data_IF_749945768378
#
_entry.id   IF_749945768378
#
_cell.length_a   1.000
_cell.length_b   1.000
_cell.length_c   1.000
_cell.angle_alpha   90.00
_cell.angle_beta   90.00
_cell.angle_gamma   90.00
#
_symmetry.space_group_name_H-M   'P 1'
#
loop_
_entity.id
_entity.type
_entity.pdbx_description
1 polymer ?
#
# COMPACT_ATOMS: atom_id res chain seq x y z
N UNK A 1 59.45 8.46 10.39
CA UNK A 1 59.19 9.09 9.45
C UNK A 1 57.52 8.96 8.97
N UNK A 2 57.39 10.22 9.00
CA UNK A 2 55.52 10.33 8.87
C UNK A 2 55.04 9.90 7.25
N UNK A 3 54.47 9.10 7.52
CA UNK A 3 53.20 8.26 5.93
C UNK A 3 52.27 9.68 5.74
N UNK A 4 52.26 10.63 4.76
CA UNK A 4 51.76 11.39 3.77
C UNK A 4 50.48 10.61 3.96
N UNK A 5 49.83 11.42 4.61
CA UNK A 5 47.94 10.83 4.28
C UNK A 5 47.71 12.03 2.70
N UNK A 6 47.37 11.00 2.37
CA UNK A 6 47.85 11.65 0.96
C UNK A 6 46.01 12.27 0.93
N UNK A 7 46.37 13.74 0.32
CA UNK A 7 45.85 14.69 0.14
C UNK A 7 45.02 14.42 -1.39
N UNK A 8 43.48 14.23 -1.20
CA UNK A 8 42.68 13.84 -2.22
C UNK A 8 43.18 15.11 -2.96
N UNK A 9 43.12 15.43 -4.14
CA UNK A 9 43.40 16.35 -5.17
C UNK A 9 41.89 16.95 -5.76
N UNK A 10 40.91 15.58 -5.44
CA UNK A 10 39.47 15.88 -5.68
C UNK A 10 38.70 16.72 -4.47
N UNK A 11 39.10 17.59 -4.57
CA UNK A 11 37.83 18.94 -3.40
C UNK A 11 36.45 19.11 -3.77
N UNK A 12 36.54 18.45 -5.20
CA UNK A 12 34.65 18.69 -5.42
C UNK A 12 33.59 17.32 -5.51
N UNK A 13 34.67 16.31 -5.12
CA UNK A 13 33.55 15.02 -5.06
C UNK A 13 32.86 14.99 -4.15
N UNK A 14 31.32 14.85 -4.10
CA UNK A 14 30.22 14.56 -3.27
C UNK A 14 30.35 13.16 -3.43
N UNK A 15 29.99 12.74 -2.57
CA UNK A 15 29.47 11.10 -1.76
C UNK A 15 28.33 10.43 -2.87
N UNK A 16 27.90 9.15 -3.48
CA UNK A 16 26.76 9.26 -3.57
C UNK A 16 25.61 9.31 -2.70
N UNK A 17 26.11 8.89 -1.57
CA UNK A 17 25.07 8.40 -0.50
C UNK A 17 24.36 9.79 -0.05
N UNK A 18 24.49 11.45 -0.39
CA UNK A 18 24.68 12.81 -0.13
C UNK A 18 23.06 12.74 -1.49
N UNK A 19 23.26 12.14 -2.45
CA UNK A 19 22.30 12.08 -3.83
C UNK A 19 21.03 11.35 -3.10
N UNK A 20 21.49 9.41 -2.62
CA UNK A 20 20.44 8.92 -2.24
C UNK A 20 19.71 9.26 -1.16
N UNK A 21 20.16 10.08 -0.13
CA UNK A 21 19.45 10.32 1.29
C UNK A 21 18.39 11.51 1.12
N UNK A 22 18.73 12.47 0.29
CA UNK A 22 18.48 13.32 -0.64
C UNK A 22 16.49 13.00 -1.19
N UNK A 23 17.01 11.81 -2.32
CA UNK A 23 15.71 11.33 -3.17
C UNK A 23 14.99 10.64 -2.52
N UNK A 24 15.53 9.71 -1.03
CA UNK A 24 14.82 8.52 -0.49
C UNK A 24 13.28 8.76 -0.26
N UNK A 25 13.14 10.02 0.56
CA UNK A 25 11.71 9.81 1.28
C UNK A 25 10.71 10.77 0.13
N UNK A 26 11.01 11.75 -0.84
CA UNK A 26 10.57 11.98 -2.02
C UNK A 26 9.73 10.34 -2.98
N UNK A 27 10.95 9.97 -3.17
CA UNK A 27 10.48 8.42 -3.88
C UNK A 27 9.75 7.44 -3.03
N UNK A 28 9.24 7.46 -1.76
CA UNK A 28 8.75 6.70 -0.96
C UNK A 28 7.67 7.41 -0.62
N UNK A 29 7.38 8.40 -1.03
CA UNK A 29 6.31 9.50 -0.69
C UNK A 29 5.24 9.36 -1.97
N UNK A 30 6.01 9.35 -3.55
CA UNK A 30 5.87 9.51 -4.83
C UNK A 30 4.80 7.50 -4.48
N UNK A 31 5.51 6.27 -4.60
CA UNK A 31 5.17 5.47 -4.15
C UNK A 31 3.67 5.16 -3.47
N UNK A 32 3.75 5.69 -1.91
CA UNK A 32 2.48 5.93 -1.23
C UNK A 32 1.06 6.61 -1.73
N UNK A 33 1.71 7.28 -2.35
CA UNK A 33 0.83 8.47 -3.02
C UNK A 33 0.11 7.92 -4.24
N UNK A 34 0.63 6.89 -4.88
CA UNK A 34 -0.34 6.64 -6.26
C UNK A 34 0.09 5.06 -6.14
N UNK A 35 -0.09 3.95 -5.18
CA UNK A 35 -0.07 2.95 -4.42
C UNK A 35 -1.02 2.53 -3.20
N UNK A 36 -1.21 1.16 -3.58
CA UNK A 36 -1.76 0.69 -2.05
C UNK A 36 -1.18 -0.80 -2.38
N UNK A 37 -0.59 -1.23 -1.20
CA UNK A 37 -0.07 -2.38 -0.68
C UNK A 37 -1.27 -3.99 -1.49
N UNK A 38 -2.00 -3.76 -1.13
CA UNK A 38 -3.15 -4.94 -1.36
C UNK A 38 -3.82 -4.41 -3.18
N UNK A 39 -4.00 -3.18 -3.83
CA UNK A 39 -4.58 -3.26 -4.70
C UNK A 39 -4.04 -2.69 -6.17
N UNK A 40 -2.29 -2.50 -5.77
CA UNK A 40 -1.80 -2.09 -6.80
C UNK A 40 -0.77 -1.08 -6.81
N UNK A 41 -0.07 -0.38 -7.80
CA UNK A 41 0.70 0.88 -8.09
C UNK A 41 0.55 1.67 -9.68
N UNK A 42 0.42 2.40 -10.06
CA UNK A 42 0.45 3.17 -11.05
C UNK A 42 1.96 3.56 -11.70
N UNK A 43 2.69 2.23 -11.87
CA UNK A 43 3.98 1.95 -12.00
C UNK A 43 4.26 3.40 -13.21
N UNK A 44 3.53 3.29 -14.33
CA UNK A 44 3.62 4.85 -15.58
C UNK A 44 3.85 5.87 -14.68
N UNK A 45 3.12 6.16 -14.11
CA UNK A 45 3.05 8.09 -13.05
C UNK A 45 4.46 7.40 -11.81
N UNK A 46 4.48 6.97 -11.51
CA UNK A 46 5.34 6.38 -10.41
C UNK A 46 7.08 6.31 -11.29
N UNK A 47 6.97 5.50 -12.18
CA UNK A 47 8.40 5.54 -12.63
C UNK A 47 8.92 6.95 -13.34
N UNK A 48 7.73 7.47 -13.69
CA UNK A 48 7.74 9.37 -14.58
C UNK A 48 8.69 10.12 -13.42
N UNK A 49 7.41 10.09 -12.52
CA UNK A 49 8.17 11.06 -11.21
C UNK A 49 8.77 10.94 -10.32
N UNK A 50 9.12 9.61 -10.23
CA UNK A 50 10.87 9.16 -9.79
C UNK A 50 11.80 9.75 -10.64
N UNK A 51 11.76 9.20 -11.84
CA UNK A 51 13.00 9.76 -12.40
C UNK A 51 13.07 11.27 -12.73
N UNK A 52 12.19 12.36 -12.59
CA UNK A 52 12.09 13.61 -12.47
C UNK A 52 12.74 14.28 -11.19
N UNK A 53 12.49 13.01 -9.80
CA UNK A 53 13.16 13.67 -8.80
C UNK A 53 14.47 13.45 -8.67
N UNK A 54 15.19 12.26 -9.23
CA UNK A 54 16.34 11.88 -8.87
C UNK A 54 16.93 12.68 -10.54
N UNK A 55 16.45 13.30 -11.78
CA UNK A 55 17.30 14.22 -12.32
C UNK A 55 16.90 15.37 -11.74
N UNK A 56 16.10 16.00 -11.60
CA UNK A 56 16.37 17.07 -10.80
C UNK A 56 17.53 17.46 -9.95
N UNK A 57 17.25 16.05 -8.69
CA UNK A 57 18.01 16.18 -7.99
C UNK A 57 19.60 16.45 -8.04
N UNK A 58 19.90 15.23 -8.91
CA UNK A 58 21.23 14.66 -9.50
C UNK A 58 21.65 16.18 -10.81
N UNK A 59 21.22 16.95 -10.87
CA UNK A 59 21.82 18.52 -11.96
C UNK A 59 21.55 19.91 -10.75
N UNK A 60 20.78 19.18 -9.61
CA UNK A 60 21.29 20.42 -8.25
C UNK A 60 22.69 20.09 -7.74
N UNK A 61 22.54 18.76 -7.42
CA UNK A 61 23.99 18.55 -7.22
C UNK A 61 25.32 18.61 -7.82
N UNK A 62 24.67 18.16 -9.13
CA UNK A 62 26.30 19.03 -10.19
C UNK A 62 26.39 20.03 -10.38
N UNK A 63 25.69 20.98 -9.86
CA UNK A 63 26.26 22.37 -9.64
C UNK A 63 27.52 22.69 -8.82
N UNK A 64 27.72 21.83 -8.00
CA UNK A 64 28.31 22.28 -6.96
C UNK A 64 29.96 21.06 -7.21
N UNK A 65 29.93 19.87 -8.43
CA UNK A 65 31.50 19.41 -8.83
C UNK A 65 31.60 19.91 -10.01
N UNK A 66 32.88 19.51 -10.60
CA UNK A 66 33.63 19.53 -11.54
C UNK A 66 33.61 18.50 -12.58
N UNK A 67 34.50 18.19 -13.48
CA UNK A 67 34.21 17.22 -14.64
C UNK A 67 34.25 15.61 -13.83
N UNK A 68 35.05 16.08 -12.97
CA UNK A 68 35.79 14.59 -12.14
C UNK A 68 34.59 13.93 -11.38
N UNK A 69 33.83 15.35 -10.68
CA UNK A 69 32.78 14.74 -9.69
C UNK A 69 32.12 14.37 -10.55
N UNK A 70 31.42 14.83 -11.27
CA UNK A 70 30.08 14.63 -12.57
C UNK A 70 30.23 13.33 -12.95
N UNK A 71 31.81 12.69 -13.78
CA UNK A 71 31.96 11.99 -14.13
C UNK A 71 31.78 10.39 -12.50
N UNK A 72 32.29 10.87 -11.46
CA UNK A 72 32.43 9.81 -10.10
C UNK A 72 30.63 9.62 -10.04
N UNK A 73 29.75 10.73 -9.80
CA UNK A 73 28.71 10.96 -9.42
C UNK A 73 27.40 9.84 -10.26
N UNK A 74 28.17 9.75 -11.77
CA UNK A 74 27.25 9.13 -12.99
C UNK A 74 27.35 7.52 -12.28
N UNK A 75 29.02 7.60 -12.77
CA UNK A 75 29.43 6.40 -12.24
C UNK A 75 28.72 5.20 -11.29
N UNK A 76 28.91 6.06 -10.06
CA UNK A 76 28.31 5.66 -8.75
C UNK A 76 26.66 5.59 -9.11
N UNK A 77 26.00 6.42 -9.05
CA UNK A 77 24.70 6.28 -9.40
C UNK A 77 24.19 4.83 -10.41
N UNK A 78 25.20 4.87 -11.38
CA UNK A 78 24.53 4.06 -12.57
C UNK A 78 24.62 2.68 -12.12
N UNK A 79 25.94 2.04 -11.34
CA UNK A 79 25.86 0.86 -10.58
C UNK A 79 24.98 0.71 -9.36
N UNK A 80 24.56 1.80 -8.62
CA UNK A 80 23.49 1.40 -7.27
C UNK A 80 22.49 1.88 -7.67
N UNK A 81 21.77 2.78 -8.94
CA UNK A 81 20.27 2.50 -8.95
C UNK A 81 19.83 1.28 -8.76
N UNK A 82 19.75 0.41 -9.38
CA UNK A 82 19.04 -0.63 -9.23
C UNK A 82 18.45 -0.79 -8.18
N UNK A 83 20.20 -1.12 -7.52
CA UNK A 83 19.70 -1.94 -5.76
C UNK A 83 19.11 -1.28 -5.10
N UNK A 84 18.97 0.36 -5.28
CA UNK A 84 18.66 1.12 -3.72
C UNK A 84 16.95 1.32 -4.65
N UNK A 85 16.63 1.57 -5.87
CA UNK A 85 15.43 1.74 -6.20
C UNK A 85 14.31 0.44 -5.66
N UNK A 86 14.99 -0.52 -5.82
CA UNK A 86 14.12 -1.80 -5.51
C UNK A 86 14.45 -2.04 -4.15
N UNK A 87 15.19 -1.94 -3.22
CA UNK A 87 14.99 -1.93 -1.63
C UNK A 87 14.09 -0.73 -1.33
N UNK A 88 13.74 0.53 -2.23
CA UNK A 88 12.73 1.24 -1.63
C UNK A 88 11.28 0.69 -2.40
N UNK A 89 10.99 0.09 -3.24
CA UNK A 89 10.13 -0.56 -3.95
C UNK A 89 9.49 -1.49 -2.52
N UNK A 90 10.68 -2.40 -2.45
CA UNK A 90 10.59 -3.57 -1.58
C UNK A 90 9.48 -3.51 -0.07
N UNK A 91 10.59 -2.40 0.59
CA UNK A 91 10.24 -1.57 2.06
C UNK A 91 8.52 -1.14 1.73
N UNK A 92 8.33 -0.36 0.81
CA UNK A 92 6.76 -0.12 0.50
C UNK A 92 5.89 -1.34 0.07
N UNK A 93 6.23 -2.22 0.42
CA UNK A 93 5.64 -3.30 -0.27
C UNK A 93 5.06 -3.74 -1.76
N UNK A 94 6.40 -3.43 -2.68
CA UNK A 94 5.89 -3.46 -4.02
C UNK A 94 7.26 -4.20 -5.21
N UNK A 95 6.87 -4.48 -5.78
CA UNK A 95 8.11 -4.97 -6.69
C UNK A 95 8.53 -3.92 -7.61
N UNK A 96 9.83 -3.70 -7.72
CA UNK A 96 10.28 -2.48 -8.84
C UNK A 96 10.18 -3.41 -10.15
N UNK A 97 9.47 -2.58 -11.24
CA UNK A 97 9.12 -2.41 -11.98
C UNK A 97 9.50 -1.03 -12.98
N UNK A 98 10.42 -0.17 -12.85
CA UNK A 98 10.08 0.31 -13.59
C UNK A 98 11.95 0.56 -14.25
N UNK A 99 11.41 -0.34 -15.28
CA UNK A 99 12.28 -0.43 -16.20
C UNK A 99 12.18 0.10 -17.95
N UNK A 100 12.48 0.44 -18.67
CA UNK A 100 12.20 1.43 -19.91
C UNK A 100 11.39 -0.05 -20.50
N UNK A 101 11.71 -1.52 -20.61
CA UNK A 101 11.15 -1.97 -21.56
C UNK A 101 10.36 -2.97 -21.90
N UNK A 102 8.97 -2.72 -21.04
CA UNK A 102 7.74 -3.53 -20.53
C UNK A 102 6.47 -3.54 -19.86
N UNK A 103 5.86 -2.10 -20.14
CA UNK A 103 5.11 -1.64 -20.03
C UNK A 103 4.25 -1.61 -21.28
N UNK A 104 3.37 -1.84 -21.65
CA UNK A 104 2.28 -1.29 -23.01
C UNK A 104 1.49 0.14 -22.17
N UNK A 105 1.65 1.18 -22.72
CA UNK A 105 0.98 2.52 -21.66
C UNK A 105 -0.18 2.07 -22.31
N UNK A 106 -1.54 1.72 -21.55
CA UNK A 106 -3.10 2.27 -21.81
C UNK A 106 -3.76 2.50 -20.82
N UNK A 107 -3.84 4.61 -21.29
CA UNK A 107 -4.25 5.40 -20.52
C UNK A 107 -5.24 5.25 -19.69
N UNK A 108 -6.19 4.37 -20.52
CA UNK A 108 -7.72 4.08 -19.62
C UNK A 108 -7.67 3.04 -18.58
N UNK A 109 -6.37 1.66 -18.74
CA UNK A 109 -6.63 0.72 -17.53
C UNK A 109 -5.27 1.56 -16.68
N UNK A 110 -4.67 2.54 -16.66
CA UNK A 110 -3.90 3.30 -16.01
C UNK A 110 -4.97 4.16 -14.74
N UNK A 111 -5.84 4.42 -15.66
CA UNK A 111 -7.24 5.51 -14.97
C UNK A 111 -8.23 4.55 -14.01
N UNK A 112 -8.02 3.07 -14.86
CA UNK A 112 -8.92 1.97 -14.19
C UNK A 112 -8.54 1.69 -12.79
N UNK A 113 -6.76 1.60 -12.88
CA UNK A 113 -6.21 1.22 -11.94
C UNK A 113 -6.24 2.30 -10.86
N UNK A 114 -5.80 3.65 -10.96
CA UNK A 114 -5.94 4.74 -10.39
C UNK A 114 -7.62 4.79 -9.30
N UNK A 115 -8.54 4.28 -10.15
CA UNK A 115 -9.61 4.48 -9.56
C UNK A 115 -9.94 3.27 -8.14
N UNK A 116 -9.24 2.07 -9.01
CA UNK A 116 -9.28 0.95 -7.88
C UNK A 116 -8.59 1.33 -6.48
N UNK A 117 -7.30 1.78 -6.62
CA UNK A 117 -5.99 2.31 -5.61
C UNK A 117 -6.99 3.45 -4.47
N UNK A 118 -7.68 4.17 -5.27
CA UNK A 118 -8.63 5.39 -4.16
C UNK A 118 -9.85 4.92 -4.07
N UNK A 119 -10.62 3.61 -4.57
CA UNK A 119 -11.44 2.96 -3.61
C UNK A 119 -10.52 2.15 -2.02
N UNK A 120 -9.37 1.28 -2.60
CA UNK A 120 -9.02 1.09 -1.43
C UNK A 120 -8.68 1.62 -0.46
N UNK A 121 -7.67 3.06 -0.66
CA UNK A 121 -7.79 4.04 1.08
C UNK A 121 -8.75 4.37 1.28
N UNK A 122 -9.99 4.69 0.32
CA UNK A 122 -11.17 5.26 0.98
C UNK A 122 -11.72 4.08 1.95
N UNK A 123 -11.60 2.88 1.16
CA UNK A 123 -12.17 1.76 1.86
C UNK A 123 -11.54 1.66 3.08
N UNK A 124 -10.45 1.36 3.34
CA UNK A 124 -9.45 1.45 4.59
C UNK A 124 -9.41 2.09 5.75
N UNK A 125 -9.44 3.43 5.05
CA UNK A 125 -10.00 4.73 6.49
C UNK A 125 -11.79 4.57 7.03
N UNK A 126 -12.69 4.29 5.66
CA UNK A 126 -14.13 4.38 6.30
C UNK A 126 -14.09 2.82 6.98
N UNK A 127 -13.44 2.01 6.95
CA UNK A 127 -13.69 0.39 7.64
C UNK A 127 -13.16 0.70 9.02
N UNK A 128 -12.34 1.40 9.07
CA UNK A 128 -11.27 1.64 10.26
C UNK A 128 -12.16 2.65 11.18
N UNK A 129 -13.20 3.61 10.73
CA UNK A 129 -14.00 4.46 11.54
C UNK A 129 -14.70 3.66 12.07
N UNK A 130 -15.66 2.85 11.04
CA UNK A 130 -16.64 1.99 11.51
C UNK A 130 -15.94 0.91 12.26
N UNK A 131 -15.04 0.44 12.66
CA UNK A 131 -14.80 -0.71 13.39
C UNK A 131 -14.30 -0.15 14.67
N UNK A 132 -13.85 0.86 14.80
CA UNK A 132 -13.42 1.91 15.88
C UNK A 132 -14.56 2.21 16.84
N UNK A 133 -15.51 2.92 16.10
CA UNK A 133 -16.82 2.97 16.98
C UNK A 133 -17.59 2.09 16.06
N UNK A 134 -18.56 0.65 16.30
CA UNK A 134 -19.18 0.14 15.92
C UNK A 134 -20.56 0.63 16.42
N UNK A 135 -21.03 1.40 15.35
CA UNK A 135 -22.94 1.53 15.06
C UNK A 135 -23.34 1.13 13.92
N UNK A 136 -24.58 0.47 14.39
CA UNK A 136 -25.36 -0.57 13.22
C UNK A 136 -25.53 0.44 11.49
N UNK A 137 -25.71 1.54 12.30
CA UNK A 137 -26.02 2.50 10.84
C UNK A 137 -25.11 3.17 10.20
N UNK A 138 -23.82 3.06 10.79
CA UNK A 138 -22.75 3.49 10.16
C UNK A 138 -22.09 2.57 9.29
N UNK A 139 -22.52 1.16 9.85
CA UNK A 139 -21.91 -0.02 9.21
C UNK A 139 -22.83 -0.38 8.00
N UNK A 140 -24.15 -0.03 7.88
CA UNK A 140 -24.89 0.10 6.55
C UNK A 140 -24.59 0.97 6.31
N UNK A 141 -24.31 2.18 6.49
CA UNK A 141 -24.26 3.30 5.18
C UNK A 141 -22.74 3.04 4.40
N UNK A 142 -21.36 2.20 5.44
CA UNK A 142 -20.36 1.79 4.83
C UNK A 142 -20.56 1.04 3.49
N UNK A 143 -21.75 -0.23 4.31
CA UNK A 143 -21.78 -1.34 3.14
C UNK A 143 -23.25 -1.05 1.76
N UNK A 144 -23.51 -0.24 2.01
CA UNK A 144 -24.50 0.68 0.95
C UNK A 144 -22.93 1.36 -0.29
N UNK A 145 -22.22 2.53 0.32
CA UNK A 145 -21.50 3.18 -0.56
C UNK A 145 -20.29 1.54 -1.09
N UNK A 146 -20.17 0.70 -0.86
CA UNK A 146 -19.29 -0.26 -1.12
C UNK A 146 -20.24 -0.93 -2.26
N UNK A 147 -21.63 -0.88 -2.35
CA UNK A 147 -22.31 -1.46 -3.51
C UNK A 147 -22.30 -0.05 -4.47
N UNK A 148 -22.42 1.01 -4.47
CA UNK A 148 -22.23 1.70 -5.01
C UNK A 148 -21.04 1.70 -5.90
N UNK A 149 -19.75 1.95 -5.44
CA UNK A 149 -18.66 1.48 -5.60
C UNK A 149 -18.34 0.09 -6.54
N UNK A 150 -18.96 -0.64 -6.17
CA UNK A 150 -18.70 -2.29 -7.12
C UNK A 150 -19.68 -1.70 -8.25
N UNK A 151 -21.09 -1.29 -8.08
CA UNK A 151 -21.36 -1.59 -9.38
C UNK A 151 -20.68 -0.14 -10.35
N UNK A 152 -20.17 1.12 -9.83
CA UNK A 152 -19.50 1.43 -10.86
C UNK A 152 -18.41 1.34 -11.31
N UNK A 153 -17.60 0.41 -10.20
CA UNK A 153 -16.72 -0.12 -11.13
C UNK A 153 -16.25 -1.31 -11.85
N UNK A 154 -17.39 -2.13 -11.95
CA UNK A 154 -17.91 -3.41 -12.41
C UNK A 154 -18.46 -2.91 -13.95
N UNK A 155 -18.89 -1.57 -14.05
CA UNK A 155 -19.43 -1.48 -15.56
C UNK A 155 -17.94 -1.00 -16.31
N UNK A 156 -17.27 0.49 -15.94
CA UNK A 156 -16.16 0.22 -16.32
C UNK A 156 -15.11 -0.72 -16.66
N UNK A 157 -14.92 -1.93 -15.55
CA UNK A 157 -14.08 -2.86 -15.71
C UNK A 157 -14.75 -4.01 -17.07
N UNK A 158 -15.83 -3.54 -16.90
CA UNK A 158 -16.65 -4.94 -18.05
C UNK A 158 -16.17 -4.20 -20.06
N UNK A 159 -16.37 -2.89 -19.40
CA UNK A 159 -15.81 -2.09 -20.78
C UNK A 159 -14.55 -2.38 -21.48
N UNK A 160 -13.79 -2.51 -20.83
CA UNK A 160 -12.27 -2.69 -20.86
C UNK A 160 -12.05 -3.72 -20.60
N UNK A 161 -12.87 -4.55 -20.20
CA UNK A 161 -12.64 -6.47 -20.44
C UNK A 161 -12.89 -6.43 -22.19
N UNK A 162 -14.16 -6.34 -22.62
CA UNK A 162 -14.03 -6.13 -23.76
C UNK A 162 -13.22 -5.80 -24.82
N UNK A 163 -12.86 -4.56 -24.83
CA UNK A 163 -11.65 -4.39 -25.45
C UNK A 163 -10.18 -4.94 -25.74
N UNK A 164 -9.83 -5.01 -24.33
CA UNK A 164 -8.32 -5.62 -24.13
C UNK A 164 -7.81 -7.03 -23.53
N UNK A 165 -9.86 -7.84 -23.71
CA UNK A 165 -9.53 -9.23 -22.77
C UNK A 165 -9.27 -8.92 -21.06
N UNK A 166 -9.77 -9.69 -20.56
CA UNK A 166 -9.51 -9.96 -19.48
C UNK A 166 -8.03 -10.04 -18.65
N UNK A 167 -7.40 -11.15 -19.55
CA UNK A 167 -5.44 -11.53 -19.02
C UNK A 167 -5.11 -10.07 -19.22
N UNK A 168 -5.32 -9.07 -20.21
CA UNK A 168 -4.82 -7.80 -20.21
C UNK A 168 -5.27 -6.88 -18.81
N UNK A 169 -6.28 -6.84 -18.83
CA UNK A 169 -6.44 -5.48 -17.80
C UNK A 169 -5.94 -6.12 -15.87
N UNK A 170 -6.08 -7.95 -16.20
CA UNK A 170 -5.33 -8.16 -14.75
C UNK A 170 -3.99 -7.76 -14.61
N UNK A 171 -3.46 -7.56 -15.55
CA UNK A 171 -2.28 -7.45 -15.46
C UNK A 171 -1.54 -5.98 -14.94
N UNK A 172 -2.75 -5.55 -14.80
CA UNK A 172 -2.22 -3.44 -14.56
C UNK A 172 -2.68 -3.95 -13.18
N UNK A 173 -3.17 -4.68 -12.40
CA UNK A 173 -3.34 -4.95 -10.98
C UNK A 173 -2.63 -5.65 -10.49
N UNK A 174 -1.33 -5.47 -10.83
CA UNK A 174 -0.37 -6.57 -10.21
C UNK A 174 0.00 -6.28 -8.63
N UNK A 175 0.11 -6.61 -7.97
CA UNK A 175 0.47 -6.95 -6.99
C UNK A 175 1.34 -7.86 -5.99
N UNK A 176 1.75 -7.43 -4.96
CA UNK A 176 2.95 -8.64 -4.36
C UNK A 176 2.50 -9.97 -4.34
N UNK A 177 1.60 -9.97 -3.70
CA UNK A 177 0.77 -11.62 -3.57
C UNK A 177 0.24 -12.07 -5.11
N UNK A 178 0.27 -10.79 -6.17
CA UNK A 178 -0.35 -11.97 -6.92
C UNK A 178 0.60 -10.66 -8.38
N UNK A 179 2.17 -11.14 -8.76
CA UNK A 179 2.47 -10.39 -9.72
C UNK A 179 2.48 -10.75 -10.98
N UNK A 180 1.85 -11.43 -11.46
CA UNK A 180 1.12 -11.83 -12.68
C UNK A 180 -0.38 -10.70 -12.76
N UNK A 181 -0.63 -10.18 -11.95
CA UNK A 181 -1.79 -9.60 -12.42
C UNK A 181 -3.16 -10.34 -11.16
N UNK A 182 -4.39 -9.84 -10.88
CA UNK A 182 -5.54 -10.70 -10.63
C UNK A 182 -6.59 -9.48 -10.94
N UNK A 183 -8.06 -10.51 -10.31
CA UNK A 183 -9.31 -9.65 -10.99
C UNK A 183 -9.65 -8.85 -9.52
N UNK A 184 -9.50 -7.67 -9.79
CA UNK A 184 -9.83 -6.58 -9.05
C UNK A 184 -11.18 -6.50 -8.56
N UNK A 185 -12.15 -7.23 -9.47
CA UNK A 185 -13.79 -7.51 -8.57
C UNK A 185 -13.76 -8.28 -7.11
N UNK A 186 -12.57 -9.08 -7.17
CA UNK A 186 -12.48 -10.03 -5.88
C UNK A 186 -12.56 -9.07 -4.47
N UNK A 187 -11.68 -8.04 -4.59
CA UNK A 187 -11.93 -7.18 -3.84
C UNK A 187 -12.80 -6.11 -3.40
N UNK A 188 -14.31 -6.35 -3.97
CA UNK A 188 -15.18 -5.24 -3.80
C UNK A 188 -16.05 -6.02 -3.60
N UNK A 189 -16.25 -7.62 -3.52
CA UNK A 189 -17.11 -8.46 -3.74
C UNK A 189 -16.60 -9.12 -1.75
N UNK A 190 -15.34 -9.04 -1.39
CA UNK A 190 -15.14 -9.05 0.05
C UNK A 190 -15.23 -7.79 1.07
N UNK A 191 -15.19 -6.61 0.21
CA UNK A 191 -15.64 -5.68 1.27
C UNK A 191 -16.36 -5.12 2.30
N UNK A 192 -17.65 -5.85 2.57
CA UNK A 192 -18.59 -5.30 2.98
C UNK A 192 -18.32 -5.62 4.53
N UNK A 193 -19.16 -5.34 5.08
CA UNK A 193 -18.87 -5.87 7.03
C UNK A 193 -20.49 -6.53 6.92
N UNK A 194 -20.12 -7.56 8.25
CA UNK A 194 -21.36 -8.27 8.74
C UNK A 194 -21.48 -6.84 9.65
N UNK A 195 -22.79 -6.53 9.10
CA UNK A 195 -23.49 -5.18 10.06
C UNK A 195 -24.66 -5.73 11.32
N UNK A 196 -24.63 -7.13 10.72
CA UNK A 196 -25.16 -8.31 12.00
C UNK A 196 -25.08 -8.15 13.37
N UNK A 197 -23.77 -8.45 13.79
CA UNK A 197 -22.77 -8.45 14.78
C UNK A 197 -22.49 -7.09 15.52
N UNK A 198 -23.39 -5.67 14.59
CA UNK A 198 -24.25 -4.54 15.57
C UNK A 198 -25.01 -4.46 15.74
N UNK A 199 -26.20 -4.97 15.07
CA UNK A 199 -27.67 -4.66 15.41
C UNK A 199 -27.85 -5.14 16.52
N UNK A 200 -28.37 -4.47 17.44
CA UNK A 200 -29.62 -4.56 18.74
C UNK A 200 -30.37 -5.44 18.38
N UNK A 201 -31.16 -5.41 17.65
CA UNK A 201 -31.87 -6.40 17.23
C UNK A 201 -31.39 -7.80 16.80
N UNK A 202 -30.63 -7.89 16.46
CA UNK A 202 -29.80 -9.20 16.11
C UNK A 202 -30.09 -10.68 17.02
N UNK A 203 -30.48 -11.55 16.62
CA UNK A 203 -30.10 -12.65 17.46
C UNK A 203 -28.05 -12.76 17.97
N UNK A 204 -27.60 -12.45 16.53
CA UNK A 204 -25.85 -12.33 16.37
C UNK A 204 -25.27 -11.43 17.92
N UNK A 205 -26.01 -10.35 17.64
CA UNK A 205 -25.45 -9.23 18.36
C UNK A 205 -25.90 -9.71 19.91
N UNK A 206 -26.85 -10.08 20.07
CA UNK A 206 -27.32 -10.64 21.96
C UNK A 206 -26.30 -11.99 22.79
N UNK A 207 -25.96 -12.82 21.13
CA UNK A 207 -25.18 -13.93 21.89
C UNK A 207 -23.59 -13.41 22.26
N UNK A 208 -23.06 -12.34 20.98
CA UNK A 208 -21.97 -11.79 21.80
C UNK A 208 -22.09 -10.93 22.86
N UNK A 209 -22.74 -10.21 23.13
CA UNK A 209 -23.29 -9.43 24.38
C UNK A 209 -23.23 -10.13 25.42
N UNK A 210 -24.00 -11.73 25.67
CA UNK A 210 -23.76 -12.71 26.52
C UNK A 210 -22.89 -13.46 26.92
N UNK A 211 -21.62 -13.53 25.97
CA UNK A 211 -20.69 -14.31 25.75
C UNK A 211 -19.86 -13.02 26.61
N UNK A 212 -20.08 -11.86 26.32
CA UNK A 212 -19.39 -11.03 26.61
C UNK A 212 -19.67 -10.34 27.81
N UNK A 213 -20.37 -10.67 28.50
CA UNK A 213 -20.57 -10.60 30.21
C UNK A 213 -19.76 -10.92 31.08
N UNK A 214 -19.47 -10.11 31.97
CA UNK A 214 -18.62 -11.56 33.13
C UNK A 214 -19.80 -12.62 33.66
N UNK A 215 -19.22 -13.63 33.83
CA UNK A 215 -20.00 -14.44 34.43
C UNK A 215 -19.47 -14.29 35.77
N UNK A 216 -20.99 -13.50 36.23
CA UNK A 216 -21.56 -14.05 37.40
C UNK A 216 -21.45 -15.57 37.97
N UNK A 217 -20.24 -15.96 38.46
CA UNK A 217 -20.33 -17.33 39.34
C UNK A 217 -21.01 -16.82 40.48
N UNK A 218 -22.50 -17.53 40.67
CA UNK A 218 -23.55 -17.69 41.31
C UNK A 218 -22.43 -18.82 42.59
N UNK A 219 -21.99 -17.91 43.42
CA UNK A 219 -21.10 -18.91 44.96
C UNK A 219 -22.29 -19.75 45.51
N UNK A 220 -22.96 -21.01 44.77
CA UNK A 220 -23.93 -22.02 45.34
C UNK A 220 -23.25 -21.97 46.98
N UNK A 221 -24.72 -21.07 47.74
CA UNK A 221 -24.74 -21.48 49.43
C UNK A 221 -24.39 -22.54 49.98
N UNK A 222 -23.34 -23.30 50.30
CA UNK A 222 -23.24 -24.71 50.71
C UNK A 222 -23.84 -25.15 51.23
N UNK A 223 -24.25 -26.42 51.17
CA UNK A 223 -25.27 -27.26 51.79
C UNK A 223 -25.04 -27.61 53.04
N UNK A 224 -25.96 -27.07 54.33
CA UNK A 224 -24.89 -27.78 55.51
C UNK A 224 -25.55 -29.00 55.18
N UNK A 225 -24.26 -29.50 56.20
CA UNK A 225 -24.40 -30.86 56.42
C UNK A 225 -24.47 -31.26 57.45
N UNK A 226 -26.07 -31.35 58.21
CA UNK A 226 -25.88 -31.89 59.72
C UNK A 226 -25.32 -33.23 59.64
N UNK A 227 -24.53 -33.45 60.48
CA UNK A 227 -24.43 -34.84 60.77
C UNK A 227 -24.21 -35.13 62.99
N UNK A 228 -24.78 -35.87 63.08
CA UNK A 228 -25.10 -36.19 64.21
C UNK A 228 -24.86 -37.42 64.74
N UNK A 229 -24.40 -37.56 65.63
CA UNK A 229 -24.23 -38.81 66.44
C UNK A 229 -22.34 -39.92 66.09
N UNK A 230 -21.24 -40.19 66.95
CA UNK A 230 -21.64 -40.88 67.90
C UNK A 230 -20.76 -39.75 69.34
#
# INVERSE_FOLDING_TARGET
>A
MADSQGYTTHTHDIPIEVLLAFIQDDIKNVIRTHGHKNCGLVYEDVCKKIQNIITTNKTHISEFLDDHGRGKLNSEWSSKKNVFLKKLFEEEGFIYMCSPKKNTNIPRLNQLLSRHINFCKEKDVLRADVVAKPEYSKCVKYNSWINTQRTSFTREYLNDVREFTSQTVHKYFSTKEHPRGHDPLGTYRKSKLDCEIYNPKSKRYQKNLVEKAPTNTLQSPGTSSIKREF
#
